data_IF_819656828138
#
_entry.id   IF_819656828138
#
_cell.length_a   1.000
_cell.length_b   1.000
_cell.length_c   1.000
_cell.angle_alpha   90.00
_cell.angle_beta   90.00
_cell.angle_gamma   90.00
#
_symmetry.space_group_name_H-M   'P 1'
#
loop_
_entity.id
_entity.type
_entity.pdbx_description
1 polymer ?
#
# COMPACT_ATOMS: atom_id res chain seq x y z
N UNK A 1 -9.48 -11.29 -13.15
CA UNK A 1 -9.14 -10.13 -12.34
C UNK A 1 -8.17 -10.60 -11.46
N UNK A 2 -7.21 -10.58 -11.02
CA UNK A 2 -6.37 -10.63 -9.58
C UNK A 2 -6.53 -9.96 -8.79
N UNK A 3 -7.27 -10.57 -7.68
CA UNK A 3 -7.09 -9.67 -6.34
C UNK A 3 -5.86 -10.23 -5.68
N UNK A 4 -5.15 -9.29 -5.63
CA UNK A 4 -4.05 -9.43 -4.91
C UNK A 4 -4.08 -9.29 -3.33
N UNK A 5 -4.58 -9.99 -2.54
CA UNK A 5 -4.98 -10.01 -1.46
C UNK A 5 -3.73 -10.06 -0.37
N UNK A 6 -3.80 -9.11 0.53
CA UNK A 6 -2.25 -8.86 1.92
C UNK A 6 -3.26 -8.76 2.98
N UNK A 7 -2.59 -9.74 4.04
CA UNK A 7 -3.00 -9.58 5.29
C UNK A 7 -2.38 -8.23 5.85
N UNK A 8 -3.37 -8.07 6.68
CA UNK A 8 -3.02 -6.46 7.41
C UNK A 8 -1.49 -6.61 8.19
N UNK A 9 -1.05 -7.51 8.64
CA UNK A 9 0.53 -8.01 9.34
C UNK A 9 1.50 -7.49 7.76
N UNK A 10 1.43 -8.28 6.68
CA UNK A 10 2.14 -8.00 5.95
C UNK A 10 2.10 -6.70 5.65
N UNK A 11 0.97 -6.01 4.94
CA UNK A 11 0.59 -4.67 4.89
C UNK A 11 1.37 -3.67 5.74
N UNK A 12 1.16 -3.80 7.25
CA UNK A 12 2.26 -2.86 7.88
C UNK A 12 3.12 -2.67 7.58
N UNK A 13 4.33 -4.13 7.61
CA UNK A 13 5.69 -4.01 7.24
C UNK A 13 5.89 -3.51 5.45
N UNK A 14 4.74 -3.69 4.90
CA UNK A 14 5.16 -2.93 3.48
C UNK A 14 5.01 -1.41 3.88
N UNK A 15 4.01 -1.07 4.45
CA UNK A 15 3.60 0.62 4.57
C UNK A 15 4.91 1.23 5.88
N UNK A 16 5.44 0.11 6.22
CA UNK A 16 6.56 0.81 7.45
C UNK A 16 7.61 0.84 6.29
N UNK A 17 7.99 -0.06 5.71
CA UNK A 17 9.30 0.04 4.95
C UNK A 17 9.37 1.38 3.74
N UNK A 18 7.73 1.50 3.13
CA UNK A 18 7.52 2.51 2.28
C UNK A 18 7.64 3.94 2.56
N UNK A 19 6.84 4.22 3.88
CA UNK A 19 6.92 5.35 4.50
C UNK A 19 8.02 5.43 5.16
N UNK A 20 8.90 4.65 5.60
CA UNK A 20 10.89 5.14 6.14
C UNK A 20 11.00 5.71 5.14
N UNK A 21 11.00 4.61 3.64
CA UNK A 21 12.02 5.38 2.34
C UNK A 21 11.72 6.43 1.82
N UNK A 22 10.33 6.74 1.84
CA UNK A 22 9.36 8.37 1.57
C UNK A 22 9.09 8.93 2.41
N UNK A 23 9.78 8.59 3.92
CA UNK A 23 8.85 9.61 5.11
C UNK A 23 9.19 11.28 4.66
N UNK A 24 10.33 11.63 3.63
CA UNK A 24 10.15 13.09 3.69
C UNK A 24 9.02 13.64 2.54
N UNK A 25 8.95 12.64 1.64
CA UNK A 25 7.74 12.94 0.57
C UNK A 25 6.27 13.46 1.62
N UNK A 26 6.16 11.84 2.72
CA UNK A 26 4.94 11.78 3.48
C UNK A 26 4.29 13.07 4.25
N UNK A 27 5.61 13.83 4.28
CA UNK A 27 6.00 14.82 5.50
C UNK A 27 6.45 16.23 4.65
N UNK A 28 6.04 15.80 3.52
CA UNK A 28 6.07 17.28 2.60
C UNK A 28 4.98 18.15 2.18
N UNK A 29 5.20 19.37 1.93
CA UNK A 29 3.60 20.19 1.46
C UNK A 29 3.30 19.73 0.12
N UNK A 30 4.28 19.02 -0.45
CA UNK A 30 4.13 18.37 -1.66
C UNK A 30 3.11 17.12 -1.83
N UNK A 31 2.67 16.45 -0.57
CA UNK A 31 2.38 15.45 -0.42
C UNK A 31 0.53 15.43 -1.05
N UNK A 32 0.06 14.61 -1.80
CA UNK A 32 -1.08 14.23 -1.95
C UNK A 32 -2.25 13.70 -0.74
N UNK A 33 -0.88 13.01 -0.25
CA UNK A 33 -1.35 11.52 0.56
C UNK A 33 -0.39 11.97 2.00
N UNK A 34 -1.30 11.78 3.27
CA UNK A 34 -0.66 11.64 4.17
C UNK A 34 0.57 10.96 4.69
N UNK A 35 -0.40 9.43 4.34
CA UNK A 35 0.51 8.28 4.49
C UNK A 35 0.04 7.10 3.60
N UNK A 36 0.91 6.16 2.94
CA UNK A 36 0.88 5.32 2.59
C UNK A 36 -0.79 4.17 3.04
N UNK A 37 -0.56 4.37 4.31
CA UNK A 37 -2.00 3.65 4.69
C UNK A 37 -3.31 3.75 3.97
N UNK A 38 -3.38 5.40 3.64
CA UNK A 38 -4.91 6.09 2.81
C UNK A 38 -4.82 5.21 1.70
N UNK A 39 -4.12 4.45 0.92
CA UNK A 39 -3.76 3.69 -0.10
C UNK A 39 -4.78 2.36 0.10
N UNK A 40 -5.11 1.98 1.45
CA UNK A 40 -5.71 0.20 1.42
C UNK A 40 -6.46 0.90 2.62
N UNK A 41 -7.82 -0.46 2.02
CA UNK A 41 -8.86 -0.58 2.51
C UNK A 41 -8.83 -2.00 2.78
N UNK A 42 -9.83 -1.95 3.69
CA UNK A 42 -10.92 -3.55 3.97
C UNK A 42 -11.83 -3.24 3.32
N UNK A 43 -12.19 -3.90 2.28
CA UNK A 43 -13.59 -3.90 1.71
C UNK A 43 -14.33 -5.19 2.37
N UNK A 44 -15.87 -4.77 2.55
CA UNK A 44 -16.80 -6.05 3.37
C UNK A 44 -16.14 -7.03 3.21
N UNK A 45 -15.76 -7.53 1.55
CA UNK A 45 -16.19 -8.78 1.41
C UNK A 45 -14.27 -9.48 2.09
N UNK A 46 -13.52 -8.92 2.48
CA UNK A 46 -12.48 -9.70 2.91
C UNK A 46 -12.23 -9.07 4.86
N UNK A 47 -13.50 -8.28 5.32
CA UNK A 47 -13.54 -7.96 6.66
C UNK A 47 -12.91 -8.85 7.85
N UNK A 48 -13.50 -10.66 7.64
CA UNK A 48 -13.74 -11.31 8.16
C UNK A 48 -12.56 -12.29 7.82
N UNK A 49 -11.85 -12.15 7.05
CA UNK A 49 -10.17 -12.68 6.63
C UNK A 49 -9.39 -11.72 7.04
N UNK A 50 -9.78 -10.26 7.65
CA UNK A 50 -8.75 -9.16 7.81
C UNK A 50 -7.49 -8.64 6.43
N UNK A 51 -8.33 -9.47 5.26
CA UNK A 51 -7.20 -8.85 4.29
C UNK A 51 -7.81 -7.23 3.70
N UNK A 52 -6.45 -6.88 3.40
CA UNK A 52 -6.53 -5.26 2.43
C UNK A 52 -6.44 -5.16 0.86
N UNK A 53 -6.87 -4.04 0.55
CA UNK A 53 -7.29 -3.81 -0.67
C UNK A 53 -6.70 -2.66 -1.22
N UNK A 54 -5.48 -2.51 -2.35
CA UNK A 54 -5.36 -1.13 -2.49
C UNK A 54 -6.86 -0.13 -3.09
N UNK A 55 -6.46 0.98 -2.88
CA UNK A 55 -7.60 1.90 -3.61
C UNK A 55 -6.53 2.48 -4.69
N UNK A 56 -6.98 2.12 -5.96
CA UNK A 56 -5.83 2.12 -6.71
C UNK A 56 -6.23 4.03 -7.68
N UNK A 57 -7.46 4.55 -6.53
CA UNK A 57 -7.50 6.15 -7.04
C UNK A 57 -6.58 6.97 -6.37
N UNK A 58 -6.64 6.84 -4.98
CA UNK A 58 -5.70 7.05 -3.79
C UNK A 58 -4.19 6.91 -4.14
N UNK A 59 -3.68 5.59 -4.91
CA UNK A 59 -2.33 5.34 -4.91
C UNK A 59 -1.83 5.68 -6.31
N UNK A 60 -2.61 6.50 -7.13
CA UNK A 60 -2.84 6.49 -8.67
C UNK A 60 -1.97 8.04 -8.11
N UNK A 61 -2.29 8.82 -7.12
CA UNK A 61 -1.82 10.03 -6.65
C UNK A 61 -0.28 10.48 -6.01
N UNK A 62 0.33 8.90 -5.83
CA UNK A 62 1.13 8.98 -5.51
C UNK A 62 2.46 9.23 -6.46
N UNK A 63 3.48 9.68 -5.84
CA UNK A 63 4.25 9.20 -6.97
C UNK A 63 4.80 8.61 -7.63
N UNK A 64 5.23 8.32 -9.11
CA UNK A 64 5.85 6.93 -9.53
C UNK A 64 7.02 5.74 -9.00
N UNK A 65 7.67 6.65 -8.15
CA UNK A 65 8.55 6.21 -7.44
C UNK A 65 8.12 5.02 -6.35
N UNK A 66 7.32 6.31 -5.58
CA UNK A 66 6.19 5.22 -4.49
C UNK A 66 5.35 4.15 -5.20
N UNK A 67 4.71 4.13 -6.11
CA UNK A 67 3.88 3.51 -6.72
C UNK A 67 4.84 2.13 -7.36
N UNK A 68 5.79 2.37 -8.14
CA UNK A 68 7.14 1.01 -8.11
C UNK A 68 7.31 0.32 -7.01
N UNK A 69 7.81 0.91 -6.24
CA UNK A 69 8.17 0.68 -5.11
C UNK A 69 6.89 -0.38 -4.59
N UNK A 70 5.95 0.06 -4.27
CA UNK A 70 4.87 -0.57 -3.67
C UNK A 70 4.33 -1.52 -4.12
N UNK A 71 4.11 -1.75 -6.19
CA UNK A 71 4.19 -2.57 -6.87
C UNK A 71 5.53 -3.86 -6.10
N UNK A 72 6.41 -3.35 -6.10
CA UNK A 72 7.44 -4.48 -6.08
C UNK A 72 7.31 -4.99 -4.75
N UNK A 73 6.86 -4.55 -3.60
CA UNK A 73 7.14 -5.32 -2.48
C UNK A 73 5.81 -5.82 -2.50
N UNK A 74 4.59 -5.57 -2.93
CA UNK A 74 3.46 -6.51 -3.11
C UNK A 74 3.94 -7.60 -4.06
N UNK A 75 4.34 -7.68 -4.89
CA UNK A 75 4.79 -8.53 -5.55
C UNK A 75 5.68 -9.66 -5.24
N UNK A 76 6.74 -9.20 -3.95
CA UNK A 76 7.54 -9.60 -3.16
C UNK A 76 6.70 -10.71 -2.51
N UNK A 77 5.99 -9.88 -1.36
CA UNK A 77 4.81 -10.88 -0.55
C UNK A 77 3.99 -11.60 -0.92
N UNK A 78 3.66 -11.83 -2.42
CA UNK A 78 2.32 -12.53 -3.28
C UNK A 78 3.40 -13.44 -3.75
N UNK A 79 4.09 -13.54 -4.52
CA UNK A 79 5.49 -14.45 -4.42
C UNK A 79 5.94 -15.34 -3.48
N UNK A 80 5.60 -15.53 -2.05
CA UNK A 80 5.83 -16.27 -1.30
C UNK A 80 4.68 -17.27 -1.18
N UNK A 81 4.71 -18.14 -2.32
CA UNK A 81 3.38 -19.04 -2.35
C UNK A 81 5.02 -20.30 -2.81
#
# INVERSE_FOLDING_TARGET
>A
METNTITKEQLNKLVDKIEAEFHEYFTSDESQVGSLHECFYTPEIYKEEGLLTLDQGVFHKLPKNIQEKTHELIAEFTKVD
#
